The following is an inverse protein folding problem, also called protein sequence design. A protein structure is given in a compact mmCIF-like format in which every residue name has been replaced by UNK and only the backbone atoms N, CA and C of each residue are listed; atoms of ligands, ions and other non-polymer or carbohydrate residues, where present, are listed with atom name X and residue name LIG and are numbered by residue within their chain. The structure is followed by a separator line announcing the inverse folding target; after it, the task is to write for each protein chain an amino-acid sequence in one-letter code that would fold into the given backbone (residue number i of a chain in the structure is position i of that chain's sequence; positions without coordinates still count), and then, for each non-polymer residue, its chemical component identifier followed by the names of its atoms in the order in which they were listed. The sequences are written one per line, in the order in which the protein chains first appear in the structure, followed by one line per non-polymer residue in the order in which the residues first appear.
data_IF_956142060204
#
_entry.id   IF_956142060204
#
_cell.length_a   1.000
_cell.length_b   1.000
_cell.length_c   1.000
_cell.angle_alpha   90.00
_cell.angle_beta   90.00
_cell.angle_gamma   90.00
#
_symmetry.space_group_name_H-M   'P 1'
#
loop_
_entity.id
_entity.type
_entity.pdbx_description
1 polymer ?
#
# COMPACT_ATOMS: atom_id res chain seq x y z
N UNK A 1 -15.53 7.98 5.77
CA UNK A 1 -14.79 7.21 4.61
C UNK A 1 -16.14 6.41 4.16
N UNK A 2 -16.31 6.00 3.16
CA UNK A 2 -17.19 5.31 1.99
C UNK A 2 -17.42 4.32 1.96
N UNK A 3 -15.71 3.63 2.12
CA UNK A 3 -16.07 2.03 2.18
C UNK A 3 -14.67 1.24 3.20
N UNK A 4 -14.72 0.47 3.70
CA UNK A 4 -14.03 -0.30 4.37
C UNK A 4 -13.32 -1.66 3.97
N UNK A 5 -12.22 -2.07 3.63
CA UNK A 5 -11.43 -3.34 2.88
C UNK A 5 -10.46 -3.85 4.22
N UNK A 6 -11.18 -5.25 4.94
CA UNK A 6 -10.61 -5.58 6.54
C UNK A 6 -9.73 -7.04 6.32
N UNK A 7 -9.09 -7.54 7.24
CA UNK A 7 -9.14 -8.61 7.14
C UNK A 7 -10.41 -9.38 7.70
N UNK A 8 -10.26 -10.26 7.71
CA UNK A 8 -11.57 -11.33 8.05
C UNK A 8 -10.74 -12.80 8.87
N UNK A 9 -11.56 -13.14 9.48
CA UNK A 9 -11.51 -14.54 10.86
C UNK A 9 -10.81 -15.35 9.91
N UNK A 10 -10.86 -15.52 8.63
CA UNK A 10 -10.53 -16.44 7.57
C UNK A 10 -9.67 -15.96 6.48
N UNK A 11 -10.00 -14.53 6.14
CA UNK A 11 -9.01 -13.82 5.14
C UNK A 11 -8.23 -12.74 5.60
N UNK A 12 -6.69 -13.15 5.47
CA UNK A 12 -6.08 -12.07 6.13
C UNK A 12 -5.25 -11.75 4.73
N UNK A 13 -5.61 -9.96 4.42
CA UNK A 13 -5.77 -8.90 3.61
C UNK A 13 -4.19 -8.31 4.11
N UNK A 14 -3.43 -9.25 3.59
CA UNK A 14 -2.13 -8.05 3.70
C UNK A 14 -1.13 -8.68 2.31
N UNK A 15 0.18 -7.67 2.19
CA UNK A 15 0.52 -7.45 1.13
C UNK A 15 -0.10 -7.69 -0.09
N UNK A 16 0.33 -8.60 -0.91
CA UNK A 16 -0.21 -9.45 -2.32
C UNK A 16 -1.90 -9.39 -2.45
N UNK A 17 -1.79 -9.82 -1.10
CA UNK A 17 -3.44 -10.60 -1.57
C UNK A 17 -4.35 -8.95 -1.24
N UNK A 18 -3.67 -7.45 -0.59
CA UNK A 18 -3.97 -6.51 -0.14
C UNK A 18 -3.71 -5.86 -1.44
N UNK A 19 -3.08 -5.88 -2.26
CA UNK A 19 -2.40 -5.32 -3.69
C UNK A 19 -3.39 -6.18 -4.63
N UNK A 20 -3.82 -7.54 -5.13
CA UNK A 20 -4.40 -7.85 -5.57
C UNK A 20 -6.26 -7.38 -5.08
N UNK A 21 -6.74 -7.67 -4.30
CA UNK A 21 -8.05 -6.82 -4.31
C UNK A 21 -8.13 -5.51 -3.80
N UNK A 22 -7.21 -4.51 -4.05
CA UNK A 22 -7.07 -2.97 -4.32
C UNK A 22 -6.65 -2.92 -6.06
N UNK A 23 -6.02 -4.05 -6.62
CA UNK A 23 -6.21 -4.05 -8.30
C UNK A 23 -7.31 -4.75 -8.69
N UNK A 24 -8.03 -5.56 -8.30
CA UNK A 24 -9.09 -5.81 -9.02
C UNK A 24 -10.16 -4.95 -8.56
N UNK A 25 -10.46 -3.95 -7.67
CA UNK A 25 -11.62 -3.22 -7.43
C UNK A 25 -11.60 -1.98 -8.63
N UNK A 26 -10.02 -1.60 -8.80
CA UNK A 26 -9.91 0.17 -8.79
C UNK A 26 -8.72 0.09 -10.19
N UNK A 27 -8.44 -1.09 -10.88
CA UNK A 27 -7.62 -1.64 -11.36
C UNK A 27 -6.11 -0.88 -10.91
N UNK A 28 -5.21 -1.63 -11.88
CA UNK A 28 -4.04 -1.48 -12.07
C UNK A 28 -3.32 -0.16 -12.17
N UNK A 29 -2.53 0.50 -10.91
CA UNK A 29 -2.17 2.10 -11.17
C UNK A 29 -3.25 2.98 -11.31
N UNK A 30 -4.36 2.34 -10.72
CA UNK A 30 -5.82 3.22 -10.37
C UNK A 30 -6.28 3.81 -9.12
N UNK A 31 -5.04 3.97 -8.39
CA UNK A 31 -5.63 4.14 -7.07
C UNK A 31 -4.01 4.27 -6.64
N UNK A 32 -4.22 5.54 -5.28
CA UNK A 32 -3.03 5.88 -4.19
C UNK A 32 -3.26 5.26 -3.32
N UNK A 33 -2.09 5.00 -2.82
CA UNK A 33 -1.97 4.29 -1.39
C UNK A 33 -0.89 4.29 -0.49
N UNK A 34 -1.48 4.80 1.00
CA UNK A 34 -1.17 5.59 2.15
C UNK A 34 -0.32 4.18 3.22
N UNK A 35 0.73 4.18 3.02
CA UNK A 35 1.57 3.12 3.97
C UNK A 35 2.55 3.25 4.65
N UNK A 36 3.32 2.78 5.80
CA UNK A 36 4.06 2.97 6.58
C UNK A 36 5.42 1.89 6.44
N UNK A 37 4.73 0.81 6.60
CA UNK A 37 5.56 -0.50 6.47
C UNK A 37 5.78 -1.32 5.53
N UNK A 38 7.16 -2.48 5.35
CA UNK A 38 7.76 -3.24 4.40
C UNK A 38 7.05 -3.86 3.98
N UNK A 39 5.33 -4.06 4.94
CA UNK A 39 4.44 -4.73 3.99
C UNK A 39 3.97 -4.29 3.14
N UNK A 40 3.98 -2.67 2.63
CA UNK A 40 3.14 -1.93 2.13
C UNK A 40 3.61 -2.01 0.64
N UNK A 41 5.05 -2.38 0.88
CA UNK A 41 5.98 -2.41 -0.45
C UNK A 41 5.15 -3.58 -1.95
N UNK A 42 4.14 -4.14 -1.69
CA UNK A 42 3.63 -4.62 -2.64
C UNK A 42 2.38 -3.94 -3.13
N UNK A 43 1.92 -3.19 -2.51
CA UNK A 43 0.79 -2.41 -2.72
C UNK A 43 1.43 -1.64 -3.48
N UNK A 44 2.43 -0.59 -3.10
CA UNK A 44 3.17 0.63 -3.80
C UNK A 44 3.41 0.25 -5.40
N UNK A 45 3.85 -1.40 -5.85
CA UNK A 45 4.43 -1.70 -6.71
C UNK A 45 2.93 -1.58 -7.53
N UNK A 46 2.13 -1.83 -7.12
CA UNK A 46 0.51 -1.52 -8.27
C UNK A 46 -0.33 0.03 -7.72
N UNK A 47 0.03 0.62 -7.25
CA UNK A 47 -0.59 2.10 -6.91
C UNK A 47 -0.04 2.57 -8.00
N UNK A 48 -0.92 3.38 -8.26
CA UNK A 48 -0.16 4.85 -9.29
C UNK A 48 -0.07 5.52 -8.52
N UNK A 49 -0.38 5.98 -7.33
CA UNK A 49 0.58 6.83 -6.14
C UNK A 49 0.93 6.14 -4.80
N UNK A 50 2.33 6.63 -4.90
CA UNK A 50 2.78 6.51 -3.58
C UNK A 50 2.72 7.39 -2.12
N UNK A 51 2.01 6.94 -1.36
CA UNK A 51 2.21 8.03 -0.18
C UNK A 51 3.08 6.98 1.14
N UNK A 52 3.76 7.66 1.55
CA UNK A 52 4.43 7.22 2.98
C UNK A 52 4.17 8.49 3.99
N UNK A 53 3.66 7.67 5.09
CA UNK A 53 3.09 8.17 6.73
C UNK A 53 3.46 7.67 7.86
N UNK A 54 4.95 8.79 8.44
CA UNK A 54 5.95 7.87 9.54
C UNK A 54 5.92 6.54 9.35
N UNK A 55 7.09 6.07 8.34
CA UNK A 55 7.74 5.09 8.12
C UNK A 55 8.66 4.84 9.12
N UNK A 56 8.38 3.21 9.18
CA UNK A 56 9.08 1.87 10.04
C UNK A 56 10.40 2.38 9.04
N UNK A 57 11.67 2.04 10.20
CA UNK A 57 13.10 2.03 9.65
C UNK A 57 13.18 1.33 8.74
N UNK A 58 14.33 1.78 8.05
CA UNK A 58 14.55 1.52 6.64
C UNK A 58 13.16 1.02 5.65
N UNK A 59 11.97 1.40 5.63
CA UNK A 59 11.06 1.36 4.64
C UNK A 59 11.46 2.64 3.30
N UNK A 60 11.65 3.60 3.54
CA UNK A 60 12.42 4.91 2.47
C UNK A 60 13.51 4.01 1.88
N UNK A 61 14.57 3.63 2.80
CA UNK A 61 15.87 2.81 1.92
C UNK A 61 15.43 1.45 0.88
N UNK A 62 14.80 1.36 1.54
CA UNK A 62 13.89 -0.02 0.99
C UNK A 62 13.41 0.46 -0.25
N UNK A 63 12.10 0.97 -0.43
CA UNK A 63 11.50 1.97 -1.23
C UNK A 63 12.20 2.98 -2.35
N UNK A 64 13.82 3.38 -2.31
CA UNK A 64 14.30 3.97 -2.76
C UNK A 64 13.52 5.30 -3.09
N UNK A 65 13.79 5.91 -4.34
CA UNK A 65 13.11 7.16 -4.70
C UNK A 65 11.52 6.96 -5.45
N UNK A 66 11.23 5.86 -5.08
CA UNK A 66 9.72 5.23 -5.41
C UNK A 66 8.45 5.68 -4.81
N UNK A 67 8.95 7.30 -3.83
CA UNK A 67 7.50 7.21 -3.22
C UNK A 67 7.51 8.97 -3.92
N UNK A 68 6.00 8.98 -4.23
CA UNK A 68 5.32 10.53 -4.25
C UNK A 68 5.29 11.68 -3.93
N UNK A 69 5.23 11.37 -2.02
CA UNK A 69 4.86 12.12 -0.74
C UNK A 69 5.83 11.38 0.27
N UNK A 70 5.90 12.18 0.99
CA UNK A 70 6.54 11.16 2.40
C UNK A 70 5.67 12.44 3.44
N UNK A 71 5.22 12.14 4.35
CA UNK A 71 4.70 12.37 5.78
C UNK A 71 5.83 11.90 7.22
N UNK A 72 6.25 12.48 7.81
CA UNK A 72 6.96 12.10 8.69
C UNK A 72 6.06 12.88 10.03
#
# INVERSE_FOLDING_TARGET
FSDVMASDATYNLRDQRKAEALVARYGEKGFGYAGNSHLDMAVWERAGQVVVVNPDKGVLDKLGEGADIVFE
#
